data_IF_150061363176
#
_entry.id   IF_150061363176
#
_cell.length_a   1.000
_cell.length_b   1.000
_cell.length_c   1.000
_cell.angle_alpha   90.00
_cell.angle_beta   90.00
_cell.angle_gamma   90.00
#
_symmetry.space_group_name_H-M   'P 1'
#
loop_
_entity.id
_entity.type
_entity.pdbx_description
1 polymer ?
#
# COMPACT_ATOMS: atom_id res chain seq x y z
N UNK A 1 -1.95 -33.19 3.94
CA UNK A 1 -0.79 -33.08 5.14
C UNK A 1 -0.22 -31.65 4.54
N UNK A 2 0.70 -31.78 3.31
CA UNK A 2 0.81 -30.67 2.83
C UNK A 2 -0.24 -29.18 2.66
N UNK A 3 -1.00 -29.25 2.06
CA UNK A 3 -1.90 -28.44 2.18
C UNK A 3 -2.02 -27.37 4.04
N UNK A 4 -1.70 -27.99 4.66
CA UNK A 4 -2.05 -27.43 6.21
C UNK A 4 -1.03 -26.91 6.20
N UNK A 5 0.32 -27.32 6.30
CA UNK A 5 1.42 -26.88 6.43
C UNK A 5 1.78 -25.45 5.21
N UNK A 6 1.39 -25.16 4.18
CA UNK A 6 1.35 -24.01 2.94
C UNK A 6 0.46 -23.22 3.75
N UNK A 7 -1.17 -23.31 4.38
CA UNK A 7 -1.71 -22.56 5.02
C UNK A 7 -0.83 -22.10 6.49
N UNK A 8 -0.39 -22.62 7.40
CA UNK A 8 0.09 -22.22 8.35
C UNK A 8 1.32 -21.06 8.15
N UNK A 9 2.51 -21.69 7.23
CA UNK A 9 3.46 -20.85 6.67
C UNK A 9 2.77 -19.75 6.23
N UNK A 10 2.14 -19.47 5.44
CA UNK A 10 1.34 -18.13 4.20
C UNK A 10 0.94 -17.36 5.65
N UNK A 11 0.20 -17.71 6.73
CA UNK A 11 -0.75 -17.10 7.74
C UNK A 11 0.35 -16.61 8.58
N UNK A 12 1.77 -17.14 8.64
CA UNK A 12 2.63 -16.90 9.49
C UNK A 12 3.41 -15.46 9.09
N UNK A 13 3.88 -15.66 8.08
CA UNK A 13 3.92 -14.68 6.63
C UNK A 13 3.68 -13.38 6.23
N UNK A 14 2.08 -13.60 6.61
CA UNK A 14 1.34 -12.51 6.77
C UNK A 14 0.99 -11.21 7.94
N UNK A 15 0.88 -12.40 9.22
CA UNK A 15 1.14 -11.79 10.06
C UNK A 15 2.87 -10.92 10.34
N UNK A 16 3.81 -11.60 9.78
CA UNK A 16 5.03 -10.84 10.28
C UNK A 16 5.21 -10.01 9.41
N UNK A 17 4.19 -9.71 7.82
CA UNK A 17 4.57 -8.83 7.11
C UNK A 17 3.16 -7.45 7.80
N UNK A 18 1.93 -7.85 8.59
CA UNK A 18 1.22 -7.09 9.44
C UNK A 18 2.36 -6.08 10.29
N UNK A 19 2.64 -6.77 11.37
CA UNK A 19 3.99 -6.18 12.19
C UNK A 19 4.57 -5.13 11.24
N UNK A 20 5.05 -5.19 10.25
CA UNK A 20 6.24 -4.70 9.49
C UNK A 20 5.23 -3.57 8.95
N UNK A 21 3.86 -3.52 8.40
CA UNK A 21 2.83 -2.64 7.50
C UNK A 21 2.66 -1.58 8.70
N UNK A 22 2.11 -1.89 9.84
CA UNK A 22 1.37 -1.27 10.92
C UNK A 22 2.41 0.21 11.10
N UNK A 23 3.47 -0.11 11.84
CA UNK A 23 4.37 1.10 12.28
C UNK A 23 4.85 1.97 10.83
N UNK A 24 4.58 1.62 9.70
CA UNK A 24 4.96 2.03 8.49
C UNK A 24 3.84 2.63 7.53
N UNK A 25 2.65 1.95 8.14
CA UNK A 25 1.38 3.01 7.60
C UNK A 25 1.42 4.20 9.14
N UNK A 26 1.48 3.71 10.14
CA UNK A 26 1.31 5.28 10.91
C UNK A 26 2.27 6.45 10.86
N UNK A 27 3.78 5.90 10.71
CA UNK A 27 4.88 6.56 10.49
C UNK A 27 4.31 7.68 9.30
N UNK A 28 3.45 6.71 7.84
CA UNK A 28 3.31 7.78 6.45
C UNK A 28 1.88 8.87 6.97
N UNK A 29 0.88 8.11 7.90
CA UNK A 29 -0.03 9.12 8.12
C UNK A 29 0.37 9.96 8.89
N UNK A 30 1.38 10.22 10.33
CA UNK A 30 1.71 10.85 10.54
C UNK A 30 2.03 12.05 9.55
N UNK A 31 3.21 11.76 8.83
CA UNK A 31 3.31 12.55 7.90
C UNK A 31 3.19 13.24 6.58
N UNK A 32 1.79 12.32 6.47
CA UNK A 32 0.51 13.16 5.74
C UNK A 32 -0.30 13.65 6.53
N UNK A 33 -0.36 13.87 7.49
CA UNK A 33 -1.28 14.74 8.60
C UNK A 33 -0.30 16.05 8.93
N UNK A 34 1.14 16.03 9.01
CA UNK A 34 2.15 17.28 9.36
C UNK A 34 2.00 18.19 7.53
N UNK A 35 2.60 17.25 6.97
CA UNK A 35 2.89 18.31 5.72
C UNK A 35 1.62 17.90 4.42
N UNK A 36 0.48 17.47 4.57
CA UNK A 36 -0.13 17.13 3.34
C UNK A 36 0.61 16.31 2.15
N UNK A 37 1.77 16.29 1.82
CA UNK A 37 2.24 15.62 1.09
C UNK A 37 2.24 14.13 1.45
N UNK A 38 2.30 13.24 0.26
CA UNK A 38 1.88 11.95 -0.20
C UNK A 38 0.68 11.25 0.48
N UNK A 39 -0.65 12.58 0.39
CA UNK A 39 -2.02 11.58 0.28
C UNK A 39 -2.14 10.09 -0.52
N UNK A 40 -2.08 9.85 -1.36
CA UNK A 40 -1.82 9.11 -2.41
C UNK A 40 -1.45 7.64 -1.73
N UNK A 41 0.57 7.84 -1.37
CA UNK A 41 0.69 6.65 -0.73
C UNK A 41 0.26 5.97 0.23
N UNK A 42 0.27 7.61 1.34
CA UNK A 42 -0.88 6.84 2.40
C UNK A 42 -2.18 5.98 1.91
N UNK A 43 -2.65 6.45 1.48
CA UNK A 43 -3.98 5.56 0.81
C UNK A 43 -3.64 4.55 0.34
N UNK A 44 -2.85 4.20 -0.77
CA UNK A 44 -2.42 3.28 -1.17
C UNK A 44 -2.14 2.38 -0.45
N UNK A 45 -1.11 2.55 0.81
CA UNK A 45 -0.23 1.81 1.65
C UNK A 45 -1.89 1.59 2.76
N UNK A 46 -2.77 2.42 2.67
CA UNK A 46 -3.92 1.67 3.70
C UNK A 46 -4.65 0.82 2.82
N UNK A 47 -4.92 0.68 1.73
CA UNK A 47 -5.50 -0.58 1.03
C UNK A 47 -4.87 -1.50 0.87
N UNK A 48 -3.38 -1.73 0.68
CA UNK A 48 -2.80 -2.63 1.17
C UNK A 48 -2.57 -3.36 2.34
N UNK A 49 -2.54 -2.59 3.23
CA UNK A 49 -2.74 -2.72 4.52
C UNK A 49 -4.33 -3.53 4.58
N UNK A 50 -5.45 -3.63 4.31
CA UNK A 50 -6.62 -3.98 4.11
C UNK A 50 -6.92 -5.48 3.52
N UNK A 51 -6.19 -5.18 2.37
CA UNK A 51 -5.82 -6.78 1.54
C UNK A 51 -5.02 -7.30 2.32
N UNK A 52 -3.90 -7.41 3.06
CA UNK A 52 -3.45 -8.18 4.12
C UNK A 52 -4.51 -8.75 5.16
N UNK A 53 -4.70 -7.90 5.61
CA UNK A 53 -5.93 -8.29 6.51
C UNK A 53 -7.03 -9.04 6.02
N UNK A 54 -7.47 -8.89 4.71
CA UNK A 54 -8.73 -9.25 4.37
C UNK A 54 -7.82 -11.10 3.89
N UNK A 55 -7.02 -10.78 3.76
CA UNK A 55 -5.99 -12.28 3.07
C UNK A 55 -5.84 -13.26 4.13
N UNK A 56 -5.81 -12.42 5.90
CA UNK A 56 -5.26 -13.42 7.06
C UNK A 56 -7.02 -13.82 7.10
N UNK A 57 -7.96 -12.95 7.08
CA UNK A 57 -9.36 -13.31 7.08
C UNK A 57 -10.08 -14.53 6.22
N UNK A 58 -9.08 -14.99 5.27
CA UNK A 58 -9.94 -15.54 4.17
C UNK A 58 -8.77 -17.31 5.13
N UNK A 59 -7.97 -16.98 5.47
CA UNK A 59 -7.45 -18.28 6.13
C UNK A 59 -8.30 -18.84 7.75
N UNK A 60 -8.42 -17.72 8.00
CA UNK A 60 -9.75 -18.24 8.99
C UNK A 60 -10.68 -18.02 8.98
N UNK A 61 -11.54 -17.99 7.75
CA UNK A 61 -12.43 -18.24 7.50
C UNK A 61 -12.94 -18.39 6.18
N UNK A 62 -13.30 -19.68 5.58
CA UNK A 62 -13.57 -19.78 4.19
C UNK A 62 -14.30 -19.61 3.27
N UNK A 63 -14.17 -18.07 3.34
CA UNK A 63 -15.34 -17.15 2.59
C UNK A 63 -14.54 -16.65 1.28
N UNK A 64 -15.30 -17.15 0.24
CA UNK A 64 -14.86 -16.52 -0.95
C UNK A 64 -15.06 -15.04 -1.66
N UNK A 65 -15.78 -14.31 -0.43
CA UNK A 65 -15.62 -12.81 -0.29
C UNK A 65 -14.63 -11.94 -0.30
N UNK A 66 -13.87 -12.80 0.71
CA UNK A 66 -12.46 -12.46 1.47
C UNK A 66 -11.77 -12.27 -0.28
N UNK A 67 -11.41 -13.42 -0.69
CA UNK A 67 -10.89 -13.22 -1.72
C UNK A 67 -10.92 -12.03 -2.46
N UNK A 68 -12.38 -12.35 -2.97
CA UNK A 68 -12.74 -10.93 -4.16
C UNK A 68 -11.97 -9.75 -3.45
N UNK A 69 -12.17 -8.89 -2.23
CA UNK A 69 -12.33 -7.73 -1.07
C UNK A 69 -10.37 -7.76 -1.66
N UNK A 70 -9.64 -8.82 -0.90
CA UNK A 70 -8.22 -8.59 -1.28
C UNK A 70 -7.90 -8.15 -2.67
N UNK A 71 -8.48 -8.63 -3.98
CA UNK A 71 -8.09 -8.76 -4.86
C UNK A 71 -8.36 -7.04 -5.75
N UNK A 72 -9.59 -6.62 -5.33
CA UNK A 72 -10.48 -5.26 -5.42
C UNK A 72 -9.29 -4.33 -4.48
N UNK A 73 -8.57 -4.64 -3.16
CA UNK A 73 -7.90 -3.68 -2.78
C UNK A 73 -6.55 -3.80 -3.08
N UNK A 74 -5.92 -4.48 -3.53
CA UNK A 74 -4.69 -4.90 -4.42
C UNK A 74 -4.64 -4.29 -5.59
N UNK A 75 -5.94 -4.28 -6.51
CA UNK A 75 -6.10 -3.30 -7.44
C UNK A 75 -6.23 -1.80 -7.50
N UNK A 76 -6.93 -1.51 -6.71
CA UNK A 76 -7.14 0.18 -5.91
C UNK A 76 -5.90 0.87 -6.06
N UNK A 77 -4.97 -0.64 -4.85
CA UNK A 77 -3.48 0.43 -3.95
C UNK A 77 -2.58 0.73 -5.62
N UNK A 78 -2.87 -0.44 -6.56
CA UNK A 78 -1.87 -0.26 -7.59
C UNK A 78 -2.08 0.92 -8.21
N UNK A 79 -2.95 0.81 -8.54
CA UNK A 79 -3.83 2.30 -8.91
C UNK A 79 -3.34 3.88 -9.09
N UNK A 80 -3.63 3.35 -7.17
CA UNK A 80 -3.36 5.04 -6.37
C UNK A 80 -1.65 4.47 -6.68
N UNK A 81 -0.87 4.00 -6.54
CA UNK A 81 0.48 4.13 -6.40
C UNK A 81 1.34 4.42 -8.02
N UNK A 82 0.96 4.02 -8.98
CA UNK A 82 1.05 4.73 -10.14
C UNK A 82 0.59 6.00 -10.45
N UNK A 83 -0.47 6.72 -10.02
CA UNK A 83 -0.84 7.66 -9.94
C UNK A 83 0.43 8.73 -9.02
N UNK A 84 0.32 8.16 -7.72
CA UNK A 84 1.39 8.68 -7.28
C UNK A 84 2.51 9.04 -7.49
N UNK A 85 3.33 8.06 -8.34
CA UNK A 85 4.30 7.95 -8.79
C UNK A 85 4.80 8.95 -9.85
N UNK A 86 2.82 9.16 -10.95
CA UNK A 86 2.58 9.86 -11.42
C UNK A 86 3.18 11.63 -11.47
N UNK A 87 2.30 11.53 -10.46
CA UNK A 87 2.00 13.08 -10.20
C UNK A 87 3.57 13.62 -9.54
N UNK A 88 4.26 12.45 -8.56
CA UNK A 88 6.06 13.16 -8.41
C UNK A 88 6.73 13.10 -9.00
N UNK A 89 6.62 12.27 -10.15
CA UNK A 89 7.50 12.79 -11.42
C UNK A 89 7.16 14.31 -12.16
N UNK A 90 5.74 14.50 -12.86
CA UNK A 90 5.61 15.73 -12.95
C UNK A 90 6.08 16.97 -12.20
N UNK A 91 5.57 16.58 -10.85
CA UNK A 91 6.26 17.45 -10.22
C UNK A 91 8.26 17.51 -10.04
N UNK A 92 8.88 16.94 -10.32
CA UNK A 92 10.09 16.69 -10.04
C UNK A 92 10.69 17.43 -11.56
N UNK A 93 10.04 16.96 -12.65
CA UNK A 93 10.09 17.68 -14.25
C UNK A 93 9.69 19.23 -14.34
N UNK A 94 8.84 19.76 -13.35
CA UNK A 94 8.42 21.09 -13.37
C UNK A 94 9.10 21.87 -12.58
N UNK A 95 10.25 21.39 -11.48
CA UNK A 95 10.96 22.09 -10.98
C UNK A 95 12.32 22.08 -11.62
N UNK A 96 12.69 21.35 -12.41
CA UNK A 96 14.03 21.50 -13.87
C UNK A 96 13.72 22.69 -14.35
N UNK A 97 12.60 22.62 -14.71
CA UNK A 97 11.97 23.83 -15.80
C UNK A 97 12.29 25.70 -15.44
N UNK A 98 12.34 25.52 -14.01
CA UNK A 98 12.01 26.34 -13.30
C UNK A 98 13.42 27.29 -12.91
N UNK A 99 14.54 26.08 -12.74
CA UNK A 99 16.00 26.53 -12.26
C UNK A 99 16.45 26.79 -13.80
N UNK A 100 16.18 25.95 -15.10
CA UNK A 100 16.88 26.67 -15.86
C UNK A 100 16.31 27.86 -16.68
N UNK A 101 15.41 28.51 -15.83
CA UNK A 101 14.76 30.13 -16.58
C UNK A 101 15.20 30.94 -15.87
N UNK A 102 15.80 30.72 -14.65
CA UNK A 102 16.38 31.90 -13.73
C UNK A 102 17.62 31.86 -13.94
N UNK A 103 18.90 31.39 -15.00
CA UNK A 103 19.86 31.84 -15.45
C UNK A 103 20.16 32.08 -16.73
N UNK A 104 19.34 32.61 -17.26
CA UNK A 104 19.91 33.92 -18.58
C UNK A 104 19.71 35.13 -17.92
#
# INVERSE_FOLDING_TARGET
MAERLYGELFTIAQFLTLIILLPALYHMLNVYLHEKKWKYYTMAFSFIFFSTLAALLREVYEFNTFRLLEWICITVASILFAYACYKNYISSCHMVKEEGAQGD
#
